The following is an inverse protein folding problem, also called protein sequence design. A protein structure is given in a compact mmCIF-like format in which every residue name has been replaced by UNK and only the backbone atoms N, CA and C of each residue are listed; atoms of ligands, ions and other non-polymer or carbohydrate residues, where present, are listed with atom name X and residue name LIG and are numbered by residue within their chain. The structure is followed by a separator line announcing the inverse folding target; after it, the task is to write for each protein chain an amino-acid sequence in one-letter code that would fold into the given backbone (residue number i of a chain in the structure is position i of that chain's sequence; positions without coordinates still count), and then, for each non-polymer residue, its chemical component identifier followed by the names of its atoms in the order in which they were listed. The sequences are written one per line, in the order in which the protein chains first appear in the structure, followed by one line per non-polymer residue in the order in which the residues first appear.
data_IF_134317553688
#
_entry.id   IF_134317553688
#
_cell.length_a   1.000
_cell.length_b   1.000
_cell.length_c   1.000
_cell.angle_alpha   90.00
_cell.angle_beta   90.00
_cell.angle_gamma   90.00
#
_symmetry.space_group_name_H-M   'P 1'
#
loop_
_entity.id
_entity.type
_entity.pdbx_description
1 polymer ?
#
# COMPACT_ATOMS: atom_id res chain seq x y z
N UNK A 1 -15.19 -14.28 -3.53
CA UNK A 1 -14.79 -15.08 -2.66
C UNK A 1 -15.79 -16.42 -3.06
N UNK A 2 -14.93 -17.28 -2.57
CA UNK A 2 -16.27 -18.54 -2.37
C UNK A 2 -16.09 -18.62 -0.82
N UNK A 3 -17.49 -18.83 -0.38
CA UNK A 3 -17.25 -18.69 1.07
C UNK A 3 -16.63 -20.74 1.55
N UNK A 4 -15.53 -19.93 2.56
CA UNK A 4 -14.63 -21.39 3.17
C UNK A 4 -13.65 -21.84 1.78
N UNK A 5 -13.15 -21.03 1.26
CA UNK A 5 -12.78 -21.45 0.17
C UNK A 5 -11.41 -20.28 -0.22
N UNK A 6 -10.20 -20.65 -0.47
CA UNK A 6 -9.27 -19.92 -1.12
C UNK A 6 -9.36 -19.48 -2.85
N UNK A 7 -9.37 -18.50 -3.28
CA UNK A 7 -8.98 -18.18 -4.86
C UNK A 7 -8.00 -16.73 -4.84
N UNK A 8 -7.52 -17.70 -5.86
CA UNK A 8 -5.92 -17.10 -6.32
C UNK A 8 -6.82 -16.01 -7.17
N UNK A 9 -6.97 -15.10 -7.17
CA UNK A 9 -7.59 -13.24 -7.85
C UNK A 9 -6.68 -12.62 -8.80
N UNK A 10 -4.94 -12.61 -8.25
CA UNK A 10 -4.20 -12.17 -9.04
C UNK A 10 -2.60 -12.18 -8.52
N UNK A 11 -1.55 -11.39 -9.05
CA UNK A 11 -0.27 -11.80 -8.81
C UNK A 11 0.23 -10.41 -8.65
N UNK A 12 0.88 -9.98 -7.43
CA UNK A 12 1.84 -9.04 -7.45
C UNK A 12 2.86 -8.94 -8.01
N UNK A 13 3.17 -7.81 -8.20
CA UNK A 13 4.69 -7.53 -9.40
C UNK A 13 5.83 -7.91 -8.89
N UNK A 14 6.11 -7.85 -7.51
CA UNK A 14 7.26 -8.68 -7.08
C UNK A 14 6.98 -9.61 -5.82
N UNK A 15 7.34 -10.94 -5.63
CA UNK A 15 7.58 -11.36 -4.79
C UNK A 15 7.80 -10.85 -3.36
N UNK A 16 6.92 -10.86 -2.09
CA UNK A 16 7.45 -10.37 -1.10
C UNK A 16 7.27 -10.74 0.03
N UNK A 17 7.41 -10.27 1.41
CA UNK A 17 7.17 -10.88 2.39
C UNK A 17 6.97 -9.74 3.56
N UNK A 18 6.31 -9.73 4.73
CA UNK A 18 6.01 -9.15 5.88
C UNK A 18 5.51 -7.53 5.37
N UNK A 19 4.94 -7.87 4.35
CA UNK A 19 4.13 -6.65 3.64
C UNK A 19 2.78 -5.83 4.53
N UNK A 20 2.51 -5.14 3.92
CA UNK A 20 1.13 -4.45 4.46
C UNK A 20 0.37 -3.83 4.10
N UNK A 21 -0.93 -4.43 3.94
CA UNK A 21 -2.19 -3.94 2.99
C UNK A 21 -3.57 -2.85 3.42
N UNK A 22 -4.10 -2.55 2.34
CA UNK A 22 -5.09 -1.51 3.25
C UNK A 22 -6.00 -1.48 1.93
N UNK A 23 -7.02 -1.48 2.06
CA UNK A 23 -8.44 -1.09 0.55
C UNK A 23 -8.59 0.29 1.54
N UNK A 24 -8.59 1.07 -0.16
CA UNK A 24 -9.27 2.62 -0.60
C UNK A 24 -10.14 2.14 -1.83
N UNK A 25 -11.28 2.70 -1.25
CA UNK A 25 -12.48 1.99 -2.65
C UNK A 25 -12.50 0.93 -2.86
N UNK A 26 -12.32 0.29 -4.63
CA UNK A 26 -12.20 -1.46 -4.45
C UNK A 26 -10.90 -1.45 -4.97
N UNK A 27 -10.07 -0.95 -4.27
CA UNK A 27 -8.41 -1.20 -4.52
C UNK A 27 -7.56 -1.93 -3.42
N UNK A 28 -7.24 -2.25 -3.81
CA UNK A 28 -6.05 -3.16 -2.70
C UNK A 28 -5.11 -2.87 -2.96
N UNK A 29 -4.10 -1.65 -1.90
CA UNK A 29 -3.32 -1.43 -1.68
C UNK A 29 -1.86 -2.03 -0.93
N UNK A 30 -1.01 -2.50 -1.12
CA UNK A 30 0.24 -3.54 -0.86
C UNK A 30 1.31 -2.36 -0.59
N UNK A 31 1.57 -2.18 0.66
CA UNK A 31 2.72 -1.37 1.03
C UNK A 31 4.17 -2.34 1.37
N UNK A 32 5.00 -1.85 0.74
CA UNK A 32 6.58 -2.32 1.50
C UNK A 32 6.48 -3.79 1.52
N UNK A 33 7.41 -4.25 2.36
CA UNK A 33 7.89 -5.65 2.47
C UNK A 33 9.12 -6.10 2.68
N UNK A 34 9.49 -7.08 2.48
CA UNK A 34 10.77 -7.74 2.25
C UNK A 34 10.92 -9.13 1.01
N UNK A 35 12.29 -8.53 0.02
CA UNK A 35 11.82 -9.44 -1.09
C UNK A 35 13.94 -10.05 -1.18
N UNK A 36 13.31 -11.41 -1.47
CA UNK A 36 14.96 -11.94 -1.31
C UNK A 36 15.19 -12.17 -2.78
N UNK A 37 14.63 -11.01 -3.93
CA UNK A 37 15.07 -10.98 -4.93
C UNK A 37 16.39 -10.15 -5.10
N UNK A 38 17.40 -10.53 -6.14
CA UNK A 38 18.58 -9.68 -6.30
C UNK A 38 18.06 -8.31 -5.82
N UNK A 39 19.15 -7.60 -4.90
CA UNK A 39 19.08 -6.11 -4.74
C UNK A 39 17.63 -5.72 -4.27
N UNK A 40 16.70 -6.49 -3.68
CA UNK A 40 15.85 -6.01 -3.31
C UNK A 40 15.94 -5.68 -1.84
N UNK A 41 15.71 -6.34 -1.17
CA UNK A 41 15.48 -6.11 0.64
C UNK A 41 14.53 -5.58 0.95
N UNK A 42 14.91 -4.84 2.14
CA UNK A 42 13.35 -3.64 2.19
C UNK A 42 12.75 -3.40 1.24
N UNK A 43 11.76 -2.95 0.99
CA UNK A 43 10.87 -2.55 0.18
C UNK A 43 10.21 -1.59 0.52
N UNK A 44 10.69 -0.58 -0.71
CA UNK A 44 9.39 0.69 -0.62
C UNK A 44 8.58 1.13 -1.72
N UNK A 45 8.29 0.13 -2.27
CA UNK A 45 7.29 -0.37 -3.17
C UNK A 45 5.71 -0.19 -3.10
N UNK A 46 4.76 0.26 -3.72
CA UNK A 46 3.60 0.04 -2.95
C UNK A 46 2.82 -0.09 -4.71
N UNK A 47 2.21 -1.22 -4.37
CA UNK A 47 1.37 -2.07 -5.15
C UNK A 47 -0.13 -1.49 -5.26
N UNK A 48 -0.83 -1.23 -6.25
CA UNK A 48 -2.42 -1.10 -6.12
C UNK A 48 -2.81 -2.44 -6.88
N UNK A 49 -3.96 -3.03 -6.66
CA UNK A 49 -4.87 -4.04 -6.99
C UNK A 49 -5.76 -3.92 -7.24
N UNK A 50 -6.40 -3.42 -8.54
CA UNK A 50 -7.57 -3.02 -9.22
C UNK A 50 -8.40 -4.84 -9.10
N UNK A 51 -9.76 -4.69 -7.90
CA UNK A 51 -10.38 -6.04 -8.03
C UNK A 51 -11.19 -5.82 -9.36
N UNK A 52 -11.72 -4.90 -10.21
CA UNK A 52 -12.17 -4.94 -10.77
C UNK A 52 -11.58 -5.49 -12.29
N UNK A 53 -10.36 -5.15 -12.52
CA UNK A 53 -9.72 -5.77 -13.47
C UNK A 53 -8.31 -6.89 -13.12
N UNK A 54 -8.22 -7.33 -11.92
CA UNK A 54 -7.50 -7.79 -11.12
C UNK A 54 -6.24 -7.67 -11.80
N UNK A 55 -5.79 -6.46 -12.04
CA UNK A 55 -4.27 -5.71 -12.08
C UNK A 55 -4.03 -5.43 -11.63
N UNK A 56 -2.44 -5.45 -11.23
CA UNK A 56 -1.61 -5.11 -10.20
C UNK A 56 -0.31 -4.10 -10.76
N UNK A 57 -0.87 -2.72 -10.65
CA UNK A 57 0.10 -1.68 -10.76
C UNK A 57 0.81 -0.85 -9.69
N UNK A 58 2.16 -0.47 -9.86
CA UNK A 58 3.20 -0.16 -8.84
C UNK A 58 2.33 1.40 -9.17
N UNK A 59 2.61 2.36 -7.87
CA UNK A 59 2.19 3.12 -8.14
C UNK A 59 3.44 4.05 -7.06
N UNK A 60 3.02 5.52 -6.48
CA UNK A 60 4.65 6.26 -5.94
C UNK A 60 4.92 5.38 -4.70
N UNK A 61 5.95 5.43 -4.94
CA UNK A 61 6.74 4.36 -3.81
C UNK A 61 6.20 5.27 -2.05
N UNK A 62 6.60 4.32 -1.25
CA UNK A 62 6.82 4.93 0.23
C UNK A 62 8.24 6.09 0.22
N UNK A 63 8.58 6.61 1.28
CA UNK A 63 8.68 7.88 1.49
C UNK A 63 9.88 6.92 2.03
N UNK A 64 10.18 6.15 2.93
CA UNK A 64 10.95 4.81 3.14
C UNK A 64 11.13 3.72 2.83
N UNK A 65 11.83 2.88 2.75
CA UNK A 65 11.28 1.49 2.94
C UNK A 65 10.90 0.79 4.57
N UNK A 66 9.87 -0.17 3.88
CA UNK A 66 9.82 -0.59 5.02
C UNK A 66 8.56 -1.81 5.34
N UNK A 67 9.27 -2.30 6.40
CA UNK A 67 8.83 -4.37 6.53
C UNK A 67 8.25 -4.22 7.61
N UNK A 68 7.51 -5.48 7.89
CA UNK A 68 6.79 -5.83 9.30
C UNK A 68 6.12 -4.92 9.70
N UNK A 69 5.26 -3.79 8.71
CA UNK A 69 4.08 -2.45 8.87
C UNK A 69 2.60 -2.92 8.85
N UNK A 70 2.22 -1.67 9.69
CA UNK A 70 0.29 -2.03 9.67
C UNK A 70 -0.34 -1.16 8.95
N UNK A 71 -1.44 -1.10 8.12
CA UNK A 71 -1.78 0.14 7.68
C UNK A 71 -2.97 -0.34 7.63
N UNK A 72 -3.94 1.09 7.58
CA UNK A 72 -5.06 0.95 7.61
C UNK A 72 -5.73 2.34 6.86
N UNK A 73 -6.96 2.53 6.50
CA UNK A 73 -7.45 3.55 5.82
C UNK A 73 -8.35 4.43 6.75
N UNK A 74 -8.15 5.51 6.75
CA UNK A 74 -8.94 6.79 7.04
C UNK A 74 -9.81 7.43 5.63
N UNK A 75 -11.22 7.44 6.07
CA UNK A 75 -11.85 8.02 5.02
C UNK A 75 -12.64 9.62 5.30
N UNK A 76 -12.31 9.83 6.48
CA UNK A 76 -13.05 10.55 6.83
C UNK A 76 -11.73 12.13 6.93
N UNK A 77 -11.67 12.87 6.27
CA UNK A 77 -10.55 13.95 5.41
C UNK A 77 -10.47 14.69 7.01
N UNK A 78 -11.52 14.98 7.67
CA UNK A 78 -11.60 15.57 9.22
C UNK A 78 -10.97 15.22 9.75
N UNK A 79 -10.91 13.82 10.27
CA UNK A 79 -10.18 12.72 10.60
C UNK A 79 -8.79 12.46 10.69
N UNK A 80 -8.33 12.83 9.11
CA UNK A 80 -6.98 12.31 8.46
C UNK A 80 -6.69 13.38 9.18
N UNK A 81 -6.88 15.06 8.73
CA UNK A 81 -6.08 16.09 9.25
C UNK A 81 -5.69 15.78 10.67
N UNK A 82 -6.93 15.64 11.60
CA UNK A 82 -6.96 15.59 13.10
C UNK A 82 -5.29 14.22 13.49
N UNK A 83 -4.90 13.91 12.95
CA UNK A 83 -3.97 13.13 13.18
C UNK A 83 -2.63 13.08 12.65
N UNK A 84 -2.84 13.83 11.02
CA UNK A 84 -1.33 13.93 10.83
C UNK A 84 -0.76 15.29 10.85
N UNK A 85 0.75 14.81 11.52
CA UNK A 85 1.67 15.40 11.82
C UNK A 85 2.28 16.71 10.87
N UNK A 86 2.12 18.05 11.00
CA UNK A 86 2.99 19.05 9.93
C UNK A 86 4.09 18.51 10.13
N UNK A 87 4.59 18.44 8.85
CA UNK A 87 5.66 17.83 8.20
C UNK A 87 6.93 19.40 8.77
N UNK A 88 8.11 18.76 8.41
CA UNK A 88 9.41 20.10 8.60
C UNK A 88 8.97 20.68 7.51
N UNK A 89 9.48 22.21 7.03
CA UNK A 89 10.18 22.48 6.36
C UNK A 89 10.75 21.67 5.19
N UNK A 90 10.14 22.14 3.73
CA UNK A 90 11.41 20.90 2.64
C UNK A 90 10.48 19.51 2.99
N UNK A 91 9.62 19.21 3.45
CA UNK A 91 8.81 18.43 3.44
C UNK A 91 7.60 18.02 2.41
N UNK A 92 7.21 16.99 1.87
CA UNK A 92 6.29 17.16 0.85
C UNK A 92 5.09 15.90 1.30
N UNK A 93 3.95 17.15 2.04
CA UNK A 93 3.19 15.97 2.13
C UNK A 93 2.21 15.47 1.07
N UNK A 94 1.83 14.03 1.09
CA UNK A 94 1.48 13.35 -0.13
C UNK A 94 0.13 12.83 0.44
N UNK A 95 -0.81 13.67 1.41
CA UNK A 95 -2.20 12.51 1.72
C UNK A 95 -2.99 12.43 0.96
N UNK A 96 -3.17 13.65 -0.18
CA UNK A 96 -4.25 13.64 -0.93
C UNK A 96 -3.97 12.45 -2.18
N UNK A 97 -3.12 11.99 -2.39
CA UNK A 97 -2.75 10.74 -3.11
C UNK A 97 -3.68 9.15 -2.86
N UNK A 98 -3.97 9.21 -1.71
CA UNK A 98 -4.66 8.39 -1.08
C UNK A 98 -6.39 8.83 -0.77
N UNK A 99 -6.68 9.76 -1.04
CA UNK A 99 -7.53 10.51 -1.00
C UNK A 99 -8.87 10.18 -2.40
N UNK A 100 -8.42 9.72 -3.71
CA UNK A 100 -8.76 9.71 -4.80
C UNK A 100 -9.18 8.70 -4.85
#
# INVERSE_FOLDING_TARGET
MVEGKWELIGQMNRRKSNLSSTVVNDDIYILGGWSDEPEAGILDLVERFDTTTRECHIVRPLTFPASATCACTLKDRNLVKKYIRPLPIGYVQNTGEFDD
#
